data_IF_158046620741
#
_entry.id   IF_158046620741
#
_cell.length_a   1.000
_cell.length_b   1.000
_cell.length_c   1.000
_cell.angle_alpha   90.00
_cell.angle_beta   90.00
_cell.angle_gamma   90.00
#
_symmetry.space_group_name_H-M   'P 1'
#
loop_
_entity.id
_entity.type
_entity.pdbx_description
1 polymer ?
#
# COMPACT_ATOMS: atom_id res chain seq x y z
N UNK A 1 -12.18 -13.66 -18.63
CA UNK A 1 -11.43 -13.21 -18.22
C UNK A 1 -10.18 -14.38 -17.57
N UNK A 2 -8.90 -14.68 -17.86
CA UNK A 2 -8.16 -15.47 -17.42
C UNK A 2 -8.25 -15.26 -15.77
N UNK A 3 -7.27 -16.13 -14.73
CA UNK A 3 -6.97 -16.28 -13.64
C UNK A 3 -5.51 -15.33 -13.78
N UNK A 4 -4.79 -15.74 -14.59
CA UNK A 4 -3.71 -14.70 -15.00
C UNK A 4 -3.76 -13.14 -15.15
N UNK A 5 -4.63 -12.77 -15.95
CA UNK A 5 -4.94 -11.34 -16.33
C UNK A 5 -5.58 -10.51 -14.74
N UNK A 6 -6.20 -11.33 -14.21
CA UNK A 6 -7.00 -10.75 -12.86
C UNK A 6 -5.88 -10.63 -11.61
N UNK A 7 -5.13 -11.91 -11.45
CA UNK A 7 -3.59 -11.76 -11.05
C UNK A 7 -2.74 -10.47 -11.26
N UNK A 8 -2.34 -10.34 -12.82
CA UNK A 8 -1.82 -8.86 -12.90
C UNK A 8 -2.28 -7.75 -12.13
N UNK A 9 -3.81 -7.69 -13.37
CA UNK A 9 -4.57 -6.46 -12.46
C UNK A 9 -4.77 -6.68 -10.94
N UNK A 10 -4.84 -7.37 -10.39
CA UNK A 10 -4.11 -7.04 -8.76
C UNK A 10 -3.12 -6.31 -8.54
N UNK A 11 -2.51 -7.42 -9.14
CA UNK A 11 -0.72 -6.71 -8.95
C UNK A 11 -0.50 -5.10 -9.34
N UNK A 12 -1.04 -5.06 -10.13
CA UNK A 12 -0.78 -3.66 -10.98
C UNK A 12 -1.20 -2.61 -9.94
N UNK A 13 -2.07 -2.85 -9.37
CA UNK A 13 -3.15 -2.26 -8.50
C UNK A 13 -2.83 -1.87 -7.03
N UNK A 14 -2.49 -2.83 -6.58
CA UNK A 14 -1.28 -2.79 -5.50
C UNK A 14 0.09 -2.21 -5.17
N UNK A 15 0.67 -2.37 -6.61
CA UNK A 15 2.18 -1.70 -6.95
C UNK A 15 1.80 -0.20 -6.82
N UNK A 16 0.34 0.41 -8.10
CA UNK A 16 -0.01 1.65 -7.50
C UNK A 16 -0.30 2.56 -6.60
N UNK A 17 -0.87 1.48 -5.58
CA UNK A 17 -1.18 2.19 -4.14
C UNK A 17 -0.07 2.24 -3.41
N UNK A 18 0.79 1.22 -3.64
CA UNK A 18 2.36 1.02 -2.71
C UNK A 18 3.22 2.42 -3.16
N UNK A 19 3.19 2.92 -4.82
CA UNK A 19 3.81 4.01 -5.25
C UNK A 19 3.47 5.21 -4.98
N UNK A 20 1.94 5.01 -4.74
CA UNK A 20 1.15 6.56 -4.09
C UNK A 20 1.60 6.86 -2.84
N UNK A 21 1.51 6.03 -1.71
CA UNK A 21 1.66 5.97 -0.66
C UNK A 21 3.70 6.85 -0.27
N UNK A 22 4.38 5.68 -0.90
CA UNK A 22 5.49 6.27 -0.85
C UNK A 22 6.02 7.39 -1.43
N UNK A 23 5.64 7.73 -2.46
CA UNK A 23 5.53 9.37 -3.38
C UNK A 23 5.17 10.38 -2.60
N UNK A 24 3.73 10.03 -2.20
CA UNK A 24 3.30 10.96 -0.72
C UNK A 24 4.24 10.76 0.39
N UNK A 25 5.01 9.96 0.64
CA UNK A 25 5.63 9.82 1.85
C UNK A 25 6.77 11.06 1.95
N UNK A 26 7.36 10.67 0.27
CA UNK A 26 8.68 11.54 0.08
C UNK A 26 8.29 12.73 -0.37
N UNK A 27 7.02 13.04 -1.04
CA UNK A 27 6.74 14.65 -1.17
C UNK A 27 6.67 15.54 0.54
N UNK A 28 5.79 14.73 1.49
CA UNK A 28 5.97 15.33 2.70
C UNK A 28 7.51 15.89 3.26
N UNK A 29 8.36 14.98 2.89
CA UNK A 29 9.94 15.10 3.60
C UNK A 29 10.19 16.35 2.82
N UNK A 30 10.29 16.33 1.12
CA UNK A 30 10.92 17.21 0.32
C UNK A 30 10.11 18.83 0.55
N UNK A 31 8.86 18.80 0.82
CA UNK A 31 8.38 20.19 0.65
C UNK A 31 8.56 21.26 1.95
N UNK A 32 8.37 22.30 2.36
CA UNK A 32 8.45 23.18 3.21
C UNK A 32 6.98 23.70 3.94
N UNK A 33 6.20 23.44 3.09
CA UNK A 33 4.85 23.59 3.25
C UNK A 33 3.95 21.78 2.53
N UNK A 34 3.82 20.79 3.72
CA UNK A 34 2.85 20.09 3.19
C UNK A 34 1.58 20.03 3.12
N UNK A 35 1.02 21.54 3.90
CA UNK A 35 -0.40 21.89 3.49
C UNK A 35 -0.76 22.66 2.00
N UNK A 36 0.50 22.38 1.09
CA UNK A 36 -0.10 23.28 -0.24
C UNK A 36 -0.23 22.01 -1.36
N UNK A 37 0.09 20.77 -0.61
CA UNK A 37 0.34 19.25 -1.60
C UNK A 37 -0.97 18.45 -1.28
N UNK A 38 -1.83 17.93 -2.19
CA UNK A 38 -3.44 17.18 -2.22
C UNK A 38 -2.67 15.80 -0.98
N UNK A 39 -1.81 15.85 0.04
CA UNK A 39 -2.20 14.63 0.80
C UNK A 39 -2.72 14.07 1.25
N UNK A 40 -4.37 14.36 0.81
CA UNK A 40 -5.51 13.50 1.13
C UNK A 40 -5.70 12.57 -0.23
N UNK A 41 -4.76 12.85 -1.54
CA UNK A 41 -5.17 12.02 -2.16
C UNK A 41 -4.79 10.61 -2.29
N UNK A 42 -4.18 10.42 -1.26
CA UNK A 42 -4.12 8.92 -0.65
C UNK A 42 -5.34 7.78 -0.26
N UNK A 43 -6.17 8.71 0.02
CA UNK A 43 -7.37 8.24 0.71
C UNK A 43 -8.28 7.80 -0.80
N UNK A 44 -8.85 8.67 -1.47
CA UNK A 44 -9.37 8.92 -2.67
C UNK A 44 -8.92 7.38 -3.32
N UNK A 45 -7.52 7.78 -3.72
CA UNK A 45 -6.70 6.47 -4.67
C UNK A 45 -7.10 5.48 -3.94
N UNK A 46 -7.28 4.74 -2.93
CA UNK A 46 -7.12 3.85 -1.93
C UNK A 46 -8.88 2.95 -2.72
N UNK A 47 -9.69 4.34 -2.49
CA UNK A 47 -11.14 3.89 -2.31
C UNK A 47 -11.29 3.43 -4.31
N UNK A 48 -10.70 4.30 -4.94
CA UNK A 48 -11.19 3.72 -6.55
C UNK A 48 -10.48 2.60 -6.76
N UNK A 49 -8.90 2.28 -6.36
CA UNK A 49 -8.42 0.93 -6.51
C UNK A 49 -9.21 -0.14 -5.74
N UNK A 50 -10.01 -0.16 -5.07
CA UNK A 50 -10.39 -1.44 -4.19
C UNK A 50 -11.77 -1.42 -4.75
N UNK A 51 -12.47 -0.21 -5.11
CA UNK A 51 -13.71 -0.40 -6.17
C UNK A 51 -13.36 -0.87 -7.67
N UNK A 52 -12.31 -0.81 -8.09
CA UNK A 52 -11.73 -1.45 -9.40
C UNK A 52 -11.34 -3.02 -8.84
N UNK A 53 -10.55 -3.12 -7.90
CA UNK A 53 -10.43 -4.64 -7.55
C UNK A 53 -11.36 -5.40 -7.48
N UNK A 54 -12.93 -4.91 -6.94
CA UNK A 54 -14.09 -4.87 -6.59
C UNK A 54 -14.90 -5.37 -8.04
N UNK A 55 -14.97 -4.68 -9.09
CA UNK A 55 -15.31 -4.47 -10.25
C UNK A 55 -14.58 -5.54 -10.97
N UNK A 56 -13.68 -6.11 -10.45
CA UNK A 56 -12.76 -6.77 -11.71
C UNK A 56 -13.31 -8.57 -11.39
N UNK A 57 -13.30 -8.33 -9.63
CA UNK A 57 -13.83 -9.38 -8.85
C UNK A 57 -14.87 -10.17 -9.47
N UNK A 58 -16.19 -9.09 -10.03
CA UNK A 58 -17.38 -9.01 -9.95
C UNK A 58 -18.07 -9.84 -11.38
N UNK A 59 -16.60 -9.15 -12.32
CA UNK A 59 -16.89 -9.52 -14.08
C UNK A 59 -16.29 -10.91 -14.70
N UNK A 60 -14.83 -10.81 -13.26
CA UNK A 60 -13.92 -12.05 -13.78
C UNK A 60 -14.95 -13.66 -13.05
N UNK A 61 -14.44 -14.77 -14.42
CA UNK A 61 -15.40 -16.04 -14.10
C UNK A 61 -14.88 -16.45 -12.59
N UNK A 62 -15.86 -17.12 -12.24
CA UNK A 62 -16.01 -17.66 -10.18
C UNK A 62 -14.85 -18.12 -9.98
N UNK A 63 -14.38 -19.30 -10.92
CA UNK A 63 -13.22 -20.40 -10.71
C UNK A 63 -12.20 -19.33 -11.08
N UNK A 64 -11.83 -17.99 -11.75
CA UNK A 64 -10.56 -17.37 -12.16
C UNK A 64 -10.28 -16.53 -10.91
N UNK A 65 -11.06 -16.20 -10.29
CA UNK A 65 -11.20 -15.18 -8.92
C UNK A 65 -11.37 -16.09 -7.48
N UNK A 66 -12.02 -16.99 -7.42
CA UNK A 66 -11.53 -18.20 -6.96
C UNK A 66 -10.43 -18.58 -6.54
N UNK A 67 -9.38 -18.42 -7.66
CA UNK A 67 -8.33 -19.36 -7.65
C UNK A 67 -6.85 -18.26 -7.33
N UNK A 68 -7.43 -17.08 -7.62
CA UNK A 68 -6.47 -15.58 -7.53
C UNK A 68 -6.65 -15.32 -6.31
N UNK A 69 -7.77 -15.50 -5.70
CA UNK A 69 -8.28 -14.80 -4.15
C UNK A 69 -8.14 -16.17 -2.84
N UNK A 70 -7.40 -17.55 -3.32
CA UNK A 70 -7.21 -18.49 -2.47
C UNK A 70 -7.15 -18.06 -1.25
N UNK A 71 -6.94 -18.87 -0.23
CA UNK A 71 -6.53 -19.04 1.23
C UNK A 71 -5.13 -18.70 1.26
N UNK A 72 -4.07 -19.22 0.04
CA UNK A 72 -3.18 -19.06 0.23
C UNK A 72 -2.61 -17.02 -0.01
N UNK A 73 -3.73 -16.61 -1.22
CA UNK A 73 -3.40 -15.46 -1.13
C UNK A 73 -3.73 -14.54 0.39
N UNK A 74 -4.75 -14.79 0.59
CA UNK A 74 -5.22 -14.21 2.14
C UNK A 74 -4.15 -14.57 3.13
N UNK A 75 -3.76 -15.78 3.14
CA UNK A 75 -2.88 -15.98 4.04
C UNK A 75 -1.44 -15.33 3.76
N UNK A 76 -1.15 -14.78 2.63
CA UNK A 76 -0.30 -14.13 2.06
C UNK A 76 -0.39 -12.49 2.45
N UNK A 77 -1.59 -12.30 2.26
CA UNK A 77 -1.72 -10.73 2.72
C UNK A 77 -1.64 -10.28 3.90
N UNK A 78 -2.68 -11.32 4.91
CA UNK A 78 -1.83 -11.12 6.18
C UNK A 78 -1.04 -10.93 6.91
N UNK A 79 -0.28 -12.09 6.46
CA UNK A 79 1.51 -11.79 6.51
C UNK A 79 2.21 -10.74 6.13
N UNK A 80 2.18 -10.15 5.47
CA UNK A 80 2.49 -8.61 4.68
C UNK A 80 1.81 -7.52 5.14
N UNK A 81 0.14 -7.50 6.33
CA UNK A 81 -0.15 -6.64 7.03
C UNK A 81 0.70 -7.13 8.07
N UNK A 82 1.28 -7.51 8.65
CA UNK A 82 2.16 -8.02 9.92
C UNK A 82 3.58 -7.15 9.76
N UNK A 83 3.78 -7.13 8.37
CA UNK A 83 5.03 -6.15 7.87
C UNK A 83 4.34 -4.51 7.91
N UNK A 84 3.75 -4.40 7.42
CA UNK A 84 3.31 -2.68 7.95
C UNK A 84 2.98 -2.85 9.48
N UNK A 85 2.06 -3.26 10.01
CA UNK A 85 2.72 -3.12 11.54
C UNK A 85 4.26 -2.75 12.53
N UNK A 86 4.93 -3.54 11.50
CA UNK A 86 6.04 -3.40 12.36
C UNK A 86 6.78 -2.01 11.64
N UNK A 87 6.52 -2.05 10.58
CA UNK A 87 7.04 -0.93 9.91
C UNK A 87 6.65 0.33 10.33
N UNK A 88 5.48 0.76 10.56
CA UNK A 88 4.82 1.71 11.55
C UNK A 88 5.51 1.76 12.43
N UNK A 89 5.36 0.72 13.64
CA UNK A 89 5.94 1.09 14.58
C UNK A 89 7.62 1.64 14.55
N UNK A 90 8.43 0.58 13.55
CA UNK A 90 9.95 1.34 13.55
C UNK A 90 9.88 2.63 12.79
N UNK A 91 8.84 3.31 12.01
CA UNK A 91 8.52 4.66 11.53
C UNK A 91 8.05 5.46 12.50
N UNK A 92 7.25 5.45 13.23
CA UNK A 92 6.96 6.25 14.35
C UNK A 92 8.14 6.51 15.44
N UNK A 93 9.16 5.42 15.80
CA UNK A 93 10.05 6.08 16.12
C UNK A 93 11.08 6.69 15.88
N UNK A 94 11.43 6.05 15.12
CA UNK A 94 12.45 6.81 13.78
C UNK A 94 12.40 8.36 13.78
N UNK A 95 11.06 8.54 13.18
CA UNK A 95 10.27 9.82 13.17
C UNK A 95 10.02 10.69 14.13
N UNK A 96 9.53 9.68 15.73
CA UNK A 96 9.40 10.60 16.72
C UNK A 96 11.09 10.94 17.04
N UNK A 97 12.20 10.29 16.92
CA UNK A 97 13.06 11.07 17.27
C UNK A 97 13.34 12.31 16.36
N UNK A 98 13.16 12.11 15.31
CA UNK A 98 13.28 13.36 14.49
C UNK A 98 12.71 14.76 14.64
N UNK A 99 11.55 14.32 15.13
CA UNK A 99 10.69 15.72 15.69
C UNK A 99 11.27 16.04 17.12
N UNK A 100 11.70 15.06 17.96
CA UNK A 100 12.38 15.57 19.29
C UNK A 100 13.68 16.20 19.49
N UNK A 101 14.38 16.08 17.85
CA UNK A 101 15.78 16.29 17.10
C UNK A 101 15.24 17.82 16.56
N UNK A 102 14.51 18.32 16.10
CA UNK A 102 13.84 19.65 15.82
C UNK A 102 14.30 19.05 13.92
N UNK A 103 14.26 17.87 13.38
CA UNK A 103 14.68 18.16 12.11
C UNK A 103 13.56 17.68 11.07
N UNK A 104 12.49 17.26 11.55
CA UNK A 104 10.79 17.47 10.68
C UNK A 104 9.73 17.65 12.08
N UNK A 105 8.98 18.55 11.34
CA UNK A 105 7.41 18.79 11.84
C UNK A 105 7.32 17.38 12.72
N UNK A 106 6.04 17.77 13.63
CA UNK A 106 5.07 16.18 13.91
C UNK A 106 4.39 16.08 12.68
N UNK A 107 3.98 16.80 11.90
CA UNK A 107 2.49 16.83 10.90
C UNK A 107 3.59 16.09 9.87
N UNK A 108 4.42 16.50 9.10
CA UNK A 108 5.28 15.28 8.29
C UNK A 108 5.74 14.46 9.19
N UNK A 109 6.20 13.91 10.24
CA UNK A 109 6.43 12.64 10.80
C UNK A 109 5.29 11.65 10.86
N UNK A 110 4.26 11.89 11.48
CA UNK A 110 3.18 11.57 10.94
C UNK A 110 2.35 11.04 9.79
N UNK A 111 2.53 11.94 8.75
CA UNK A 111 2.06 11.91 7.95
C UNK A 111 3.38 10.48 6.59
N UNK A 112 4.40 10.62 7.12
CA UNK A 112 5.37 10.06 6.49
C UNK A 112 5.12 8.47 7.08
N UNK A 113 5.00 8.32 8.36
CA UNK A 113 4.52 7.61 9.31
C UNK A 113 3.80 6.53 9.07
N UNK A 114 2.30 6.78 8.31
CA UNK A 114 1.17 6.70 8.02
C UNK A 114 1.36 6.01 7.16
N UNK A 115 2.06 7.10 5.53
CA UNK A 115 2.15 6.45 4.48
C UNK A 115 3.23 5.36 4.00
N UNK A 116 3.98 5.04 5.11
CA UNK A 116 5.16 4.28 4.79
C UNK A 116 4.60 2.56 5.58
N UNK A 117 3.60 3.14 6.62
CA UNK A 117 3.29 1.97 7.06
C UNK A 117 2.00 1.13 6.02
N UNK A 118 1.41 1.97 5.20
CA UNK A 118 0.53 1.69 4.70
C UNK A 118 1.43 0.92 3.31
N UNK A 119 2.35 1.13 2.44
CA UNK A 119 3.04 1.12 2.04
C UNK A 119 3.38 -0.28 1.95
N UNK A 120 4.16 -0.91 3.16
CA UNK A 120 5.00 -1.88 3.75
C UNK A 120 4.00 -2.71 3.11
N UNK A 121 3.00 -3.40 3.60
CA UNK A 121 2.39 -4.49 3.26
C UNK A 121 1.53 -4.70 1.57
N UNK A 122 1.71 -3.63 1.15
CA UNK A 122 1.74 -4.03 -0.51
C UNK A 122 3.11 -4.34 -1.32
N UNK A 123 3.83 -3.57 -0.72
CA UNK A 123 5.56 -3.88 -1.08
C UNK A 123 5.76 -5.20 -0.67
N UNK A 124 5.64 -5.74 0.22
CA UNK A 124 6.18 -6.74 0.94
C UNK A 124 5.27 -8.23 0.16
N UNK A 125 3.84 -7.89 -0.01
CA UNK A 125 3.30 -8.82 -0.51
C UNK A 125 3.23 -9.17 -2.31
N UNK A 126 3.84 -7.88 -2.95
CA UNK A 126 4.44 -8.31 -4.28
C UNK A 126 5.77 -8.72 -4.34
N UNK A 127 6.52 -8.87 -3.28
CA UNK A 127 8.14 -8.93 -3.13
C UNK A 127 7.74 -10.65 -2.98
N UNK A 128 6.52 -11.13 -2.09
CA UNK A 128 6.40 -12.59 -2.25
C UNK A 128 6.63 -13.15 -3.66
N UNK A 129 6.50 -14.03 -3.96
CA UNK A 129 6.48 -14.40 -5.67
C UNK A 129 5.27 -14.61 -5.65
N UNK A 130 4.48 -13.83 -5.78
CA UNK A 130 3.10 -14.16 -6.27
C UNK A 130 3.20 -13.94 -8.26
N UNK A 131 4.36 -14.13 -8.70
CA UNK A 131 4.48 -13.13 -9.85
C UNK A 131 4.14 -14.51 -11.08
N UNK A 132 3.91 -15.71 -10.65
CA UNK A 132 3.28 -16.78 -10.95
C UNK A 132 2.93 -18.02 -10.77
N UNK A 133 1.86 -18.28 -10.40
CA UNK A 133 1.41 -19.57 -9.58
C UNK A 133 0.83 -19.97 -10.98
N UNK A 134 1.01 -20.85 -12.17
CA UNK A 134 0.38 -21.35 -13.28
C UNK A 134 -1.46 -21.36 -12.76
#
# INVERSE_FOLDING_TARGET
MSPKVVSLVTQAAFAALALTFIAVAALALLTDDVRAYPIWLAGPVGLLVAAALFAVGWVAPRRSSAIVWDEATQDAWLRAQATGYWVGILAFVAFGNMVAAGWVDLGTAFLVSAMLTAAAPFVRFLAGAWLVRP
#
